data_IF_499492259905
#
_entry.id   IF_499492259905
#
_cell.length_a   1.000
_cell.length_b   1.000
_cell.length_c   1.000
_cell.angle_alpha   90.00
_cell.angle_beta   90.00
_cell.angle_gamma   90.00
#
_symmetry.space_group_name_H-M   'P 1'
#
loop_
_entity.id
_entity.type
_entity.pdbx_description
1 polymer ?
#
# COMPACT_ATOMS: atom_id res chain seq x y z
N UNK A 1 -26.91 -29.00 -15.56
CA UNK A 1 -27.97 -27.64 -15.19
C UNK A 1 -26.39 -27.17 -14.27
N UNK A 2 -26.15 -26.11 -15.09
CA UNK A 2 -24.71 -25.69 -14.13
C UNK A 2 -25.73 -24.31 -13.60
N UNK A 3 -26.34 -23.99 -12.30
CA UNK A 3 -27.10 -23.27 -11.46
C UNK A 3 -26.09 -21.61 -11.71
N UNK A 4 -26.48 -20.83 -12.20
CA UNK A 4 -25.62 -19.20 -12.35
C UNK A 4 -25.16 -19.22 -11.01
N UNK A 5 -23.79 -19.22 -10.70
CA UNK A 5 -22.84 -18.62 -9.63
C UNK A 5 -23.33 -17.11 -9.79
N UNK A 6 -24.32 -16.62 -8.40
CA UNK A 6 -24.54 -16.09 -8.26
C UNK A 6 -22.97 -14.98 -7.40
N UNK A 7 -22.95 -13.84 -8.05
CA UNK A 7 -21.39 -13.15 -8.15
C UNK A 7 -21.67 -12.52 -6.31
N UNK A 8 -20.99 -13.56 -5.49
CA UNK A 8 -20.79 -13.24 -4.13
C UNK A 8 -19.55 -11.75 -4.17
N UNK A 9 -20.12 -10.74 -3.21
CA UNK A 9 -18.97 -10.15 -2.76
C UNK A 9 -18.57 -9.78 -1.54
N UNK A 10 -17.05 -9.59 -1.22
CA UNK A 10 -16.68 -9.57 -0.47
C UNK A 10 -16.06 -7.89 0.03
N UNK A 11 -16.10 -7.53 1.36
CA UNK A 11 -15.92 -5.78 1.72
C UNK A 11 -15.24 -6.19 3.31
N UNK A 12 -13.30 -5.99 2.42
CA UNK A 12 -12.86 -6.83 3.77
C UNK A 12 -11.85 -5.22 4.32
N UNK A 13 -11.85 -5.06 5.76
CA UNK A 13 -11.04 -3.86 6.20
C UNK A 13 -9.81 -4.78 6.34
N UNK A 14 -8.80 -3.39 5.65
CA UNK A 14 -7.18 -3.84 6.02
C UNK A 14 -6.84 -3.26 7.27
N UNK A 15 -7.23 -2.73 8.13
CA UNK A 15 -6.94 -2.31 9.49
C UNK A 15 -7.67 -2.89 10.81
N UNK A 16 -7.47 -2.96 11.69
CA UNK A 16 -8.53 -3.46 12.69
C UNK A 16 -9.41 -2.29 13.44
N UNK A 17 -10.63 -2.12 13.13
CA UNK A 17 -11.71 -1.62 13.85
C UNK A 17 -12.44 -1.61 15.20
N UNK A 18 -12.29 -0.98 15.73
CA UNK A 18 -12.55 -0.38 17.23
C UNK A 18 -13.77 -0.60 17.14
N UNK A 19 -14.97 -1.62 17.72
CA UNK A 19 -16.84 -1.66 17.66
C UNK A 19 -16.55 -1.45 18.76
N UNK A 20 -15.65 -1.14 19.77
CA UNK A 20 -16.18 -0.68 20.97
C UNK A 20 -16.91 -2.01 21.79
N UNK A 21 -16.86 -2.76 21.68
CA UNK A 21 -16.81 -4.11 22.44
C UNK A 21 -15.75 -5.03 23.07
N UNK A 22 -14.24 -4.46 22.66
CA UNK A 22 -13.51 -5.03 23.20
C UNK A 22 -11.98 -4.79 22.76
N UNK A 23 -11.16 -5.54 21.71
CA UNK A 23 -10.39 -5.73 21.08
C UNK A 23 -10.63 -5.02 20.48
N UNK A 24 -9.96 -4.23 19.45
CA UNK A 24 -10.17 -4.21 18.16
C UNK A 24 -9.77 -5.01 16.62
N UNK A 25 -10.66 -5.40 15.92
CA UNK A 25 -10.86 -6.32 15.26
C UNK A 25 -11.10 -5.99 13.81
N UNK A 26 -10.18 -7.22 12.92
CA UNK A 26 -10.47 -6.96 11.29
C UNK A 26 -11.80 -7.56 10.85
N UNK A 27 -12.42 -7.16 10.33
CA UNK A 27 -13.83 -7.60 9.43
C UNK A 27 -13.60 -8.02 8.11
N UNK A 28 -13.92 -9.37 8.16
CA UNK A 28 -14.13 -9.79 6.82
C UNK A 28 -15.84 -9.69 6.62
N UNK A 29 -15.99 -8.93 5.71
CA UNK A 29 -17.09 -8.93 5.01
C UNK A 29 -17.47 -9.57 3.46
N UNK A 30 -19.07 -10.35 3.89
CA UNK A 30 -19.38 -10.82 2.80
C UNK A 30 -21.15 -10.98 2.60
N UNK A 31 -21.78 -10.93 1.28
CA UNK A 31 -22.47 -11.23 0.64
C UNK A 31 -23.09 -11.58 -0.32
N UNK A 32 -24.09 -12.68 -0.50
CA UNK A 32 -24.54 -13.28 -1.34
C UNK A 32 -25.00 -12.61 -2.38
N UNK A 33 -26.31 -11.79 -2.07
CA UNK A 33 -26.80 -11.04 -3.14
C UNK A 33 -26.17 -9.53 -2.96
N UNK A 34 -26.46 -8.73 -3.78
CA UNK A 34 -26.18 -6.49 -3.69
C UNK A 34 -27.43 -6.52 -2.89
N UNK A 35 -28.52 -7.30 -3.01
CA UNK A 35 -29.56 -6.65 -2.01
C UNK A 35 -29.57 -7.06 -0.47
N UNK A 36 -28.87 -7.77 -0.27
CA UNK A 36 -28.45 -8.36 1.16
C UNK A 36 -27.50 -7.31 1.92
N UNK A 37 -27.11 -7.11 2.96
CA UNK A 37 -26.52 -6.25 4.33
C UNK A 37 -25.09 -7.01 4.17
N UNK A 38 -24.23 -6.79 4.01
CA UNK A 38 -22.59 -7.33 4.57
C UNK A 38 -22.92 -8.23 5.66
N UNK A 39 -22.43 -9.30 5.90
CA UNK A 39 -22.21 -10.18 7.43
C UNK A 39 -20.65 -10.36 7.78
N UNK A 40 -20.34 -9.65 8.66
CA UNK A 40 -18.93 -9.82 8.75
C UNK A 40 -18.27 -11.19 10.21
N UNK A 41 -17.31 -11.47 9.57
CA UNK A 41 -16.79 -12.04 10.50
C UNK A 41 -15.80 -11.25 11.35
N UNK A 42 -15.76 -11.36 12.31
CA UNK A 42 -14.85 -10.33 13.26
C UNK A 42 -13.35 -10.98 13.79
N UNK A 43 -12.67 -10.63 13.45
CA UNK A 43 -11.34 -11.68 13.52
C UNK A 43 -10.68 -10.54 14.76
N UNK A 44 -9.87 -11.17 16.06
CA UNK A 44 -9.64 -10.41 16.83
C UNK A 44 -8.25 -10.14 16.22
N UNK A 45 -7.64 -8.38 16.71
CA UNK A 45 -6.26 -8.52 16.47
C UNK A 45 -5.51 -9.03 17.81
N UNK A 46 -4.38 -9.74 17.11
CA UNK A 46 -3.42 -10.33 18.30
C UNK A 46 -2.31 -9.29 19.12
N UNK A 47 -1.52 -9.92 19.93
CA UNK A 47 -0.52 -9.23 20.79
C UNK A 47 0.43 -8.11 19.79
N UNK A 48 0.45 -8.65 19.14
CA UNK A 48 1.31 -8.05 17.48
C UNK A 48 0.88 -6.87 17.35
N UNK A 49 -0.29 -6.95 16.64
CA UNK A 49 -1.46 -6.05 16.28
C UNK A 49 -2.17 -6.56 14.71
N UNK A 50 -1.81 -7.52 14.37
CA UNK A 50 -2.06 -8.68 13.74
C UNK A 50 -3.49 -9.62 13.36
N UNK A 51 -2.93 -10.55 12.56
CA UNK A 51 -3.79 -11.75 12.11
C UNK A 51 -3.67 -12.91 12.91
N UNK A 52 -2.10 -13.05 12.91
CA UNK A 52 -1.67 -14.01 12.64
C UNK A 52 -1.61 -15.37 14.32
N UNK A 53 -2.25 -14.34 15.19
CA UNK A 53 -2.61 -15.45 16.90
C UNK A 53 -3.76 -16.24 16.33
N UNK A 54 -4.74 -15.42 15.31
CA UNK A 54 -5.99 -16.12 15.08
C UNK A 54 -5.89 -17.32 13.81
N UNK A 55 -4.70 -16.87 13.34
CA UNK A 55 -4.45 -17.79 11.69
C UNK A 55 -3.91 -18.94 12.68
N UNK A 56 -2.76 -18.81 13.69
CA UNK A 56 -2.53 -19.70 14.08
C UNK A 56 -3.11 -20.68 14.90
N UNK A 57 -4.00 -20.22 15.44
CA UNK A 57 -4.82 -20.95 16.37
C UNK A 57 -5.88 -21.50 15.44
N UNK A 58 -6.72 -21.43 14.36
CA UNK A 58 -7.14 -21.89 13.41
C UNK A 58 -6.79 -22.76 12.91
N UNK A 59 -5.35 -23.09 12.53
CA UNK A 59 -4.51 -23.73 12.08
C UNK A 59 -4.44 -24.93 13.12
N UNK A 60 -4.00 -24.55 14.10
CA UNK A 60 -4.14 -25.35 14.95
C UNK A 60 -5.26 -26.48 15.88
N UNK A 61 -6.50 -25.46 15.40
CA UNK A 61 -7.61 -26.60 15.85
C UNK A 61 -8.01 -27.10 14.72
N UNK A 62 -7.30 -26.95 13.12
CA UNK A 62 -7.33 -27.91 12.17
C UNK A 62 -7.01 -28.94 12.27
N UNK A 63 -5.56 -29.56 12.82
CA UNK A 63 -4.40 -30.45 13.38
C UNK A 63 -5.13 -31.42 14.33
N UNK A 64 -5.09 -32.37 14.16
CA UNK A 64 -6.07 -33.81 15.08
C UNK A 64 -4.80 -34.05 16.59
N UNK A 65 -3.93 -33.61 15.92
CA UNK A 65 -2.57 -34.41 17.04
C UNK A 65 -2.28 -32.97 17.62
N UNK A 66 -2.95 -31.80 17.77
CA UNK A 66 -3.26 -30.83 18.28
C UNK A 66 -3.65 -30.62 19.19
N UNK A 67 -5.27 -30.68 18.89
CA UNK A 67 -6.26 -30.89 19.50
C UNK A 67 -6.60 -31.87 20.95
N UNK A 68 -5.65 -33.05 20.26
CA UNK A 68 -5.43 -34.42 21.54
C UNK A 68 -4.39 -34.11 21.96
N UNK A 69 -3.67 -32.89 22.09
CA UNK A 69 -2.34 -32.62 23.03
C UNK A 69 -3.27 -31.31 23.61
N UNK A 70 -4.33 -30.30 23.11
CA UNK A 70 -4.45 -29.05 23.85
C UNK A 70 -5.31 -30.01 24.89
N UNK A 71 -6.53 -31.21 24.47
CA UNK A 71 -7.21 -31.74 25.58
C UNK A 71 -6.78 -32.24 26.69
N UNK A 72 -5.19 -33.13 26.17
CA UNK A 72 -4.46 -33.61 27.15
C UNK A 72 -3.86 -33.09 28.33
N UNK A 73 -3.95 -31.82 28.08
CA UNK A 73 -2.86 -30.61 28.87
C UNK A 73 -4.58 -29.76 29.66
N UNK A 74 -4.78 -29.65 28.67
CA UNK A 74 -6.94 -29.17 29.30
C UNK A 74 -7.09 -29.99 30.93
N UNK A 75 -7.18 -31.29 30.18
CA UNK A 75 -7.88 -32.17 31.40
C UNK A 75 -6.81 -32.62 32.89
N UNK A 76 -5.50 -32.59 32.70
CA UNK A 76 -4.52 -32.44 33.42
C UNK A 76 -4.38 -31.33 34.46
N UNK A 77 -4.79 -29.93 33.97
CA UNK A 77 -5.15 -28.48 34.47
C UNK A 77 -6.02 -28.34 35.12
N UNK A 78 -7.11 -28.96 34.62
CA UNK A 78 -8.38 -28.99 35.65
C UNK A 78 -8.89 -29.69 36.43
N UNK A 79 -7.99 -31.23 36.44
CA UNK A 79 -8.36 -31.81 37.64
C UNK A 79 -7.47 -32.51 38.38
N UNK A 80 -7.50 -32.43 40.12
CA UNK A 80 -6.61 -32.96 40.71
C UNK A 80 -5.94 -34.20 40.19
N UNK A 81 -4.45 -34.42 40.49
CA UNK A 81 -3.90 -35.68 40.21
C UNK A 81 -3.96 -36.64 40.62
N UNK A 82 -4.71 -36.40 42.20
CA UNK A 82 -5.52 -37.78 42.99
C UNK A 82 -6.65 -38.22 41.94
N UNK A 83 -7.41 -37.72 41.29
CA UNK A 83 -8.58 -38.85 40.30
C UNK A 83 -8.10 -38.61 38.88
N UNK A 84 -7.24 -39.29 38.06
CA UNK A 84 -6.94 -39.72 37.18
C UNK A 84 -8.26 -40.31 36.21
N UNK A 85 -8.86 -40.93 36.92
CA UNK A 85 -10.44 -41.34 36.11
C UNK A 85 -11.14 -40.10 35.86
N UNK A 86 -11.08 -39.04 36.64
CA UNK A 86 -12.23 -37.81 36.29
C UNK A 86 -11.60 -37.44 35.10
N UNK A 87 -10.15 -37.17 34.24
CA UNK A 87 -9.12 -36.25 33.92
C UNK A 87 -9.54 -37.50 32.60
N UNK A 88 -9.16 -38.60 32.43
CA UNK A 88 -9.84 -39.56 31.27
C UNK A 88 -11.66 -38.97 30.65
N UNK A 89 -12.29 -39.26 31.76
CA UNK A 89 -13.87 -38.86 31.42
C UNK A 89 -14.01 -37.24 30.93
N UNK A 90 -12.95 -36.27 31.20
CA UNK A 90 -12.93 -34.43 30.82
C UNK A 90 -12.38 -34.71 29.93
N UNK A 91 -11.21 -35.16 29.60
CA UNK A 91 -10.21 -35.44 28.16
C UNK A 91 -11.83 -36.07 26.83
N UNK A 92 -12.36 -37.10 27.25
CA UNK A 92 -13.26 -37.63 26.29
C UNK A 92 -13.80 -36.53 25.70
N UNK A 93 -14.88 -35.52 26.89
CA UNK A 93 -16.09 -34.89 26.77
C UNK A 93 -15.24 -33.42 26.07
N UNK A 94 -14.16 -32.89 26.25
CA UNK A 94 -13.29 -32.06 25.87
C UNK A 94 -12.94 -32.33 24.37
N UNK A 95 -12.33 -33.53 24.05
CA UNK A 95 -12.38 -33.76 22.39
C UNK A 95 -13.51 -34.22 22.05
N UNK A 96 -14.51 -35.02 22.31
CA UNK A 96 -15.91 -34.97 21.55
C UNK A 96 -16.04 -33.19 21.08
N UNK A 97 -16.35 -32.39 22.18
CA UNK A 97 -16.55 -30.77 21.52
C UNK A 97 -15.78 -30.21 21.28
N UNK A 98 -14.40 -30.41 21.26
CA UNK A 98 -13.26 -29.77 20.33
C UNK A 98 -13.87 -30.19 18.86
N UNK A 99 -14.20 -31.46 18.45
CA UNK A 99 -13.73 -32.16 17.21
C UNK A 99 -15.22 -31.57 16.57
N UNK A 100 -16.18 -31.43 16.77
CA UNK A 100 -17.64 -31.20 16.66
C UNK A 100 -17.21 -29.86 16.46
N UNK A 101 -16.71 -29.07 17.29
CA UNK A 101 -16.98 -27.49 16.67
C UNK A 101 -15.58 -27.18 15.60
N UNK A 102 -14.17 -28.23 15.18
CA UNK A 102 -13.87 -28.16 14.19
C UNK A 102 -14.41 -28.65 12.97
N UNK A 103 -15.84 -28.97 13.17
CA UNK A 103 -16.55 -29.62 11.86
C UNK A 103 -16.03 -31.02 11.17
N UNK A 104 -15.82 -31.79 12.43
CA UNK A 104 -15.55 -33.16 12.17
C UNK A 104 -17.09 -33.87 12.75
N UNK A 105 -17.83 -33.41 12.68
CA UNK A 105 -19.33 -34.11 12.74
C UNK A 105 -19.66 -35.36 11.64
N UNK A 106 -19.91 -36.43 12.19
CA UNK A 106 -20.32 -37.51 11.63
C UNK A 106 -21.48 -37.08 10.49
N UNK A 107 -21.83 -37.30 9.58
CA UNK A 107 -22.70 -37.01 8.38
C UNK A 107 -24.06 -37.77 9.27
N UNK A 108 -25.30 -36.64 9.57
CA UNK A 108 -26.59 -37.52 9.97
C UNK A 108 -26.72 -38.28 8.79
N UNK A 109 -27.32 -39.37 9.13
CA UNK A 109 -27.37 -40.64 8.43
C UNK A 109 -28.05 -40.55 7.37
N UNK A 110 -27.65 -40.31 5.69
CA UNK A 110 -28.53 -39.75 4.66
C UNK A 110 -28.40 -38.49 3.93
N UNK A 111 -27.09 -37.47 5.05
CA UNK A 111 -27.06 -36.29 4.41
C UNK A 111 -25.70 -36.11 3.86
N UNK A 112 -25.74 -35.60 2.74
CA UNK A 112 -23.95 -35.28 2.12
C UNK A 112 -23.35 -34.32 3.36
N UNK A 113 -21.84 -34.20 3.56
CA UNK A 113 -21.09 -33.56 4.83
C UNK A 113 -21.52 -32.04 4.52
N UNK A 114 -22.62 -31.50 5.52
CA UNK A 114 -22.44 -29.88 4.89
C UNK A 114 -21.58 -29.15 5.34
N UNK A 115 -20.15 -28.42 4.59
CA UNK A 115 -19.12 -27.60 5.11
C UNK A 115 -19.78 -26.61 5.51
N UNK A 116 -20.93 -26.31 6.37
CA UNK A 116 -20.86 -25.40 7.28
C UNK A 116 -21.69 -25.92 8.94
N UNK A 117 -21.13 -27.66 8.80
CA UNK A 117 -21.34 -28.55 9.90
C UNK A 117 -20.59 -28.42 10.91
N UNK A 118 -19.57 -27.29 11.45
CA UNK A 118 -18.73 -26.61 12.66
C UNK A 118 -19.21 -25.51 12.97
N UNK A 119 -18.00 -25.17 14.23
CA UNK A 119 -18.58 -23.85 15.12
C UNK A 119 -19.49 -24.29 16.51
N UNK A 120 -20.32 -23.20 16.99
CA UNK A 120 -20.78 -23.33 18.04
C UNK A 120 -22.31 -23.83 17.61
N UNK A 121 -23.02 -23.90 16.20
CA UNK A 121 -23.66 -24.06 15.64
C UNK A 121 -23.65 -25.61 15.90
N UNK A 122 -22.86 -26.53 15.41
CA UNK A 122 -22.61 -28.07 15.29
C UNK A 122 -23.16 -28.09 17.07
N UNK A 123 -22.17 -27.55 18.37
CA UNK A 123 -22.27 -27.96 19.71
C UNK A 123 -24.16 -27.49 19.84
N UNK A 124 -24.64 -27.00 20.04
CA UNK A 124 -25.90 -26.46 19.70
C UNK A 124 -27.04 -27.56 19.16
N UNK A 125 -27.00 -28.21 17.92
CA UNK A 125 -27.23 -29.15 17.51
C UNK A 125 -27.14 -30.62 18.05
N UNK A 126 -25.85 -30.57 18.56
CA UNK A 126 -25.57 -31.79 19.71
C UNK A 126 -26.01 -32.05 20.93
N UNK A 127 -26.40 -30.83 21.51
CA UNK A 127 -27.35 -30.27 22.58
C UNK A 127 -28.67 -30.90 22.60
N UNK A 128 -29.02 -30.41 21.43
CA UNK A 128 -30.72 -30.59 21.15
C UNK A 128 -31.17 -31.70 20.79
N UNK A 129 -30.07 -32.55 20.05
CA UNK A 129 -30.34 -34.29 19.97
C UNK A 129 -29.79 -35.43 21.00
N UNK A 130 -28.91 -34.84 21.96
CA UNK A 130 -28.44 -35.84 22.51
C UNK A 130 -29.05 -35.08 24.39
N UNK A 131 -29.40 -34.17 24.38
CA UNK A 131 -29.83 -34.00 25.98
C UNK A 131 -31.03 -33.48 26.03
N UNK A 132 -31.90 -33.55 27.19
CA UNK A 132 -33.18 -33.06 27.58
C UNK A 132 -33.16 -32.04 27.63
N UNK A 133 -34.29 -31.48 27.57
CA UNK A 133 -34.62 -29.97 27.34
C UNK A 133 -34.13 -29.26 29.11
N UNK A 134 -34.60 -29.97 29.78
CA UNK A 134 -34.73 -29.70 31.35
C UNK A 134 -33.02 -29.38 31.60
N UNK A 135 -32.27 -30.15 31.18
CA UNK A 135 -30.75 -30.45 31.45
C UNK A 135 -29.99 -29.18 30.56
N UNK A 136 -30.57 -28.95 29.50
CA UNK A 136 -29.92 -28.55 28.30
C UNK A 136 -29.26 -26.98 28.43
N UNK A 137 -29.75 -26.21 29.28
CA UNK A 137 -28.18 -24.57 29.79
C UNK A 137 -27.98 -24.99 30.96
N UNK A 138 -28.00 -26.29 31.74
CA UNK A 138 -26.81 -26.57 32.52
C UNK A 138 -25.78 -26.98 31.77
N UNK A 139 -26.15 -27.82 31.17
CA UNK A 139 -24.98 -28.52 30.01
C UNK A 139 -24.42 -27.83 29.33
N UNK A 140 -25.07 -27.37 28.27
CA UNK A 140 -24.62 -26.38 27.56
C UNK A 140 -23.01 -25.30 28.17
N UNK A 141 -23.83 -24.35 29.13
CA UNK A 141 -22.72 -23.92 30.49
C UNK A 141 -21.09 -24.32 30.37
N UNK A 142 -21.16 -25.77 30.78
CA UNK A 142 -20.45 -26.73 31.04
C UNK A 142 -19.73 -27.37 29.61
N UNK A 143 -20.58 -27.56 28.62
CA UNK A 143 -19.51 -27.58 27.37
C UNK A 143 -19.00 -26.51 26.67
N UNK A 144 -19.48 -25.35 26.75
CA UNK A 144 -18.76 -23.87 26.15
C UNK A 144 -17.40 -23.51 27.87
N UNK A 145 -17.75 -23.55 28.74
CA UNK A 145 -16.67 -23.79 29.76
C UNK A 145 -15.60 -24.56 29.53
N UNK A 146 -15.84 -25.71 28.84
CA UNK A 146 -14.61 -27.04 28.82
C UNK A 146 -13.83 -26.48 27.42
N UNK A 147 -14.80 -26.32 26.16
CA UNK A 147 -15.09 -25.98 24.74
C UNK A 147 -13.68 -24.59 24.92
N UNK A 148 -13.62 -23.29 25.86
CA UNK A 148 -13.18 -22.43 25.82
C UNK A 148 -11.96 -22.98 27.04
N UNK A 149 -11.66 -23.75 27.64
CA UNK A 149 -10.90 -24.18 28.28
C UNK A 149 -9.75 -24.73 27.57
N UNK A 150 -9.84 -25.70 26.36
CA UNK A 150 -9.48 -26.35 25.92
C UNK A 150 -9.03 -25.64 24.48
N UNK A 151 -9.67 -24.49 24.13
CA UNK A 151 -9.29 -23.69 22.96
C UNK A 151 -8.18 -22.67 23.90
N UNK A 152 -7.88 -22.54 24.68
CA UNK A 152 -7.29 -21.04 25.49
C UNK A 152 -5.95 -22.39 25.70
N UNK A 153 -5.75 -23.56 25.85
CA UNK A 153 -4.77 -24.38 25.84
C UNK A 153 -4.17 -25.08 24.78
N UNK A 154 -5.05 -24.70 23.68
CA UNK A 154 -4.71 -25.05 22.12
C UNK A 154 -3.53 -23.51 21.60
N UNK A 155 -4.51 -22.88 22.25
CA UNK A 155 -4.17 -21.13 21.72
C UNK A 155 -2.21 -21.04 22.18
N UNK A 156 -1.93 -21.75 23.42
CA UNK A 156 -0.90 -21.75 24.07
C UNK A 156 -0.02 -22.75 23.16
N UNK A 157 -0.33 -23.98 23.13
CA UNK A 157 0.34 -25.12 22.36
C UNK A 157 0.75 -24.44 21.11
N UNK A 158 -0.52 -23.98 20.48
CA UNK A 158 -0.42 -23.19 18.70
C UNK A 158 0.92 -22.15 18.94
N UNK A 159 0.85 -21.64 20.01
CA UNK A 159 1.80 -20.27 20.24
C UNK A 159 3.50 -20.76 20.56
N UNK A 160 3.86 -21.90 21.32
CA UNK A 160 4.42 -22.84 21.83
C UNK A 160 5.24 -23.17 20.60
N UNK A 161 4.71 -24.12 19.91
CA UNK A 161 5.04 -24.71 18.32
C UNK A 161 5.74 -23.25 17.49
N UNK A 162 5.01 -22.45 17.54
CA UNK A 162 5.73 -21.29 16.89
C UNK A 162 7.46 -20.54 17.35
N UNK A 163 7.30 -21.47 18.80
CA UNK A 163 8.60 -21.11 19.20
C UNK A 163 8.52 -19.17 20.26
N UNK A 164 7.08 -18.76 20.29
CA UNK A 164 6.48 -17.47 20.88
C UNK A 164 6.45 -17.75 22.44
N UNK A 165 6.70 -16.39 23.29
CA UNK A 165 6.83 -16.65 24.70
C UNK A 165 5.08 -16.80 24.74
N UNK A 166 4.79 -17.58 26.21
CA UNK A 166 3.42 -17.49 26.57
C UNK A 166 2.63 -16.26 26.80
N UNK A 167 1.14 -16.20 26.78
CA UNK A 167 0.58 -14.83 26.28
C UNK A 167 0.25 -14.37 27.79
N UNK A 168 0.50 -13.44 28.41
CA UNK A 168 0.31 -12.90 29.81
C UNK A 168 -0.91 -13.58 29.91
N UNK A 169 -1.74 -14.00 31.32
CA UNK A 169 -3.16 -14.34 31.90
C UNK A 169 -3.56 -12.97 32.13
N UNK A 170 -3.82 -11.90 31.30
CA UNK A 170 -4.52 -10.54 31.44
C UNK A 170 -5.96 -10.68 30.76
N UNK A 171 -6.67 -9.48 31.14
CA UNK A 171 -8.15 -9.18 30.58
C UNK A 171 -7.99 -9.25 28.84
N UNK A 172 -6.85 -8.53 28.41
CA UNK A 172 -6.35 -8.80 26.57
C UNK A 172 -6.48 -10.18 26.20
N UNK A 173 -5.57 -11.18 26.70
CA UNK A 173 -5.83 -12.66 26.59
C UNK A 173 -7.31 -12.98 26.44
N UNK A 174 -7.89 -12.73 27.93
CA UNK A 174 -9.16 -13.06 27.74
C UNK A 174 -10.48 -12.65 26.66
N UNK A 175 -10.25 -11.23 26.40
CA UNK A 175 -11.07 -10.64 25.32
C UNK A 175 -10.71 -10.94 23.71
N UNK A 176 -9.54 -11.61 23.54
CA UNK A 176 -8.68 -12.39 22.69
C UNK A 176 -9.70 -13.63 22.45
N UNK A 177 -9.31 -14.30 23.19
CA UNK A 177 -10.17 -15.87 23.19
C UNK A 177 -11.61 -15.95 22.99
N UNK A 178 -12.30 -14.92 24.15
CA UNK A 178 -13.57 -14.40 23.77
C UNK A 178 -13.98 -14.36 22.24
N UNK A 179 -13.50 -13.03 21.44
CA UNK A 179 -13.96 -12.95 20.27
C UNK A 179 -13.10 -13.84 19.32
N UNK A 180 -11.62 -14.43 19.08
CA UNK A 180 -11.69 -15.85 18.73
C UNK A 180 -12.50 -16.97 18.74
N UNK A 181 -12.89 -17.29 19.78
CA UNK A 181 -14.32 -18.41 19.41
C UNK A 181 -15.31 -18.07 18.71
N UNK A 182 -15.61 -16.90 18.34
CA UNK A 182 -16.78 -16.95 17.96
C UNK A 182 -16.53 -16.40 16.24
N UNK A 183 -15.28 -15.89 15.85
CA UNK A 183 -14.72 -15.78 15.00
C UNK A 183 -14.63 -17.13 13.91
N UNK A 184 -13.96 -18.10 14.98
CA UNK A 184 -13.64 -19.38 14.70
C UNK A 184 -14.97 -20.20 14.30
N UNK A 185 -15.90 -19.85 14.86
CA UNK A 185 -17.31 -20.50 14.45
C UNK A 185 -18.31 -19.74 13.26
N UNK A 186 -17.36 -18.73 12.96
CA UNK A 186 -17.88 -17.89 12.30
C UNK A 186 -17.11 -18.41 10.66
N UNK A 187 -15.91 -18.80 10.81
CA UNK A 187 -14.82 -19.28 9.64
C UNK A 187 -15.94 -20.89 8.98
N UNK A 188 -16.86 -21.49 9.06
CA UNK A 188 -17.57 -22.59 8.38
C UNK A 188 -19.00 -21.84 7.64
N UNK A 189 -18.98 -20.41 8.01
CA UNK A 189 -19.89 -19.80 7.10
C UNK A 189 -19.31 -18.77 6.29
N UNK A 190 -17.99 -18.51 6.15
CA UNK A 190 -17.22 -17.94 5.20
C UNK A 190 -16.80 -18.40 4.35
N UNK A 191 -17.00 -18.79 3.05
CA UNK A 191 -16.60 -19.70 2.52
C UNK A 191 -15.24 -19.11 1.58
N UNK A 192 -15.11 -18.44 2.05
CA UNK A 192 -13.85 -18.24 0.88
C UNK A 192 -12.21 -18.87 1.45
N UNK A 193 -11.89 -19.85 0.49
CA UNK A 193 -10.51 -20.45 1.04
C UNK A 193 -9.47 -19.63 1.55
N UNK A 194 -9.43 -18.41 1.10
CA UNK A 194 -8.10 -16.99 0.90
C UNK A 194 -8.47 -15.93 1.22
N UNK A 195 -8.17 -15.27 2.33
CA UNK A 195 -8.34 -13.12 2.08
C UNK A 195 -7.17 -12.77 1.85
N UNK A 196 -7.15 -11.50 1.10
CA UNK A 196 -6.00 -10.96 1.15
C UNK A 196 -6.30 -9.57 1.82
N UNK A 197 -4.81 -9.54 2.38
CA UNK A 197 -4.07 -8.25 3.39
C UNK A 197 -3.13 -7.71 2.97
N UNK A 198 -3.65 -6.28 2.87
CA UNK A 198 -1.86 -5.09 2.21
C UNK A 198 -1.53 -5.42 3.54
N UNK A 199 -0.24 -6.06 3.23
CA UNK A 199 1.22 -5.93 4.32
C UNK A 199 1.71 -4.24 4.46
N UNK A 200 1.75 -3.71 3.88
CA UNK A 200 2.59 -2.04 3.30
C UNK A 200 1.57 -1.51 2.32
N UNK A 201 0.78 -0.09 3.18
CA UNK A 201 -0.13 0.66 1.83
C UNK A 201 0.95 1.99 1.93
N UNK A 202 1.75 2.39 1.10
CA UNK A 202 2.52 3.18 0.43
C UNK A 202 1.83 4.23 -0.29
N UNK A 203 0.81 5.14 0.44
CA UNK A 203 0.30 6.05 -0.13
C UNK A 203 0.52 7.06 -1.14
N UNK A 204 1.00 6.94 -1.95
CA UNK A 204 1.49 7.45 -3.33
C UNK A 204 -0.05 8.29 -4.08
N UNK A 205 0.08 9.45 -2.77
CA UNK A 205 -0.63 10.70 -3.62
C UNK A 205 -0.36 11.32 -4.61
N UNK A 206 -0.69 10.90 -5.82
CA UNK A 206 -0.70 11.53 -7.00
C UNK A 206 -1.61 12.92 -6.71
N UNK A 207 -1.09 13.82 -6.23
CA UNK A 207 -1.04 15.64 -6.37
C UNK A 207 -0.98 15.26 -7.82
N UNK A 208 -1.92 15.71 -8.91
CA UNK A 208 -2.06 16.41 -9.98
C UNK A 208 -1.76 17.56 -10.36
N UNK A 209 -0.32 18.12 -9.55
CA UNK A 209 0.07 18.74 -10.05
C UNK A 209 0.75 18.48 -11.61
N UNK A 210 0.20 18.70 -12.16
CA UNK A 210 0.79 18.51 -13.93
C UNK A 210 1.84 19.61 -14.19
N UNK A 211 3.02 19.41 -13.58
CA UNK A 211 4.12 20.35 -13.89
C UNK A 211 4.07 19.96 -15.04
N UNK A 212 3.79 20.63 -16.04
CA UNK A 212 3.56 20.67 -17.85
C UNK A 212 4.96 21.15 -18.09
N UNK A 213 5.85 19.84 -17.96
CA UNK A 213 7.16 19.58 -18.50
C UNK A 213 7.26 20.28 -20.30
N UNK A 214 7.29 21.58 -20.65
CA UNK A 214 6.99 21.83 -21.95
C UNK A 214 8.59 21.43 -22.82
N UNK A 215 8.28 20.45 -23.30
CA UNK A 215 9.80 20.83 -24.12
C UNK A 215 9.94 21.46 -24.92
N UNK A 216 9.55 22.20 -25.73
CA UNK A 216 9.99 23.67 -26.43
C UNK A 216 10.44 24.72 -25.62
N UNK A 217 10.01 25.28 -24.24
CA UNK A 217 10.14 26.76 -23.69
C UNK A 217 11.91 26.88 -23.79
N UNK A 218 12.81 26.12 -24.53
CA UNK A 218 14.20 26.17 -24.55
C UNK A 218 14.46 26.83 -26.33
N UNK A 219 13.97 25.98 -26.92
CA UNK A 219 13.88 26.40 -28.27
C UNK A 219 13.05 27.86 -28.11
N UNK A 220 11.92 28.07 -27.85
CA UNK A 220 11.49 29.13 -28.02
C UNK A 220 12.31 30.27 -27.68
N UNK A 221 12.96 30.79 -26.03
CA UNK A 221 13.64 31.47 -25.25
C UNK A 221 15.10 31.65 -26.50
N UNK A 222 15.50 30.95 -26.99
CA UNK A 222 16.49 30.60 -27.97
C UNK A 222 16.09 31.70 -29.03
N UNK A 223 15.27 31.47 -29.56
CA UNK A 223 14.46 32.11 -30.87
C UNK A 223 14.34 33.93 -30.17
N UNK A 224 14.19 34.14 -29.27
CA UNK A 224 14.12 35.57 -28.92
C UNK A 224 14.89 35.79 -28.53
N UNK A 225 16.32 35.31 -28.25
CA UNK A 225 17.71 35.83 -28.43
C UNK A 225 17.96 36.15 -29.29
N UNK A 226 17.81 35.39 -30.40
CA UNK A 226 18.65 35.01 -31.90
C UNK A 226 17.77 36.40 -32.58
N UNK A 227 16.52 36.60 -32.26
CA UNK A 227 15.68 37.86 -32.93
C UNK A 227 16.05 38.89 -31.98
N UNK A 228 16.41 38.82 -30.87
CA UNK A 228 17.16 40.40 -29.87
C UNK A 228 18.40 41.19 -30.87
N UNK A 229 19.04 39.46 -30.61
CA UNK A 229 20.77 39.80 -31.67
C UNK A 229 20.19 40.34 -33.03
N UNK A 230 19.42 39.49 -33.99
CA UNK A 230 18.80 40.52 -35.20
C UNK A 230 19.03 41.62 -35.81
N UNK A 231 18.12 41.88 -34.49
CA UNK A 231 17.23 43.28 -34.58
C UNK A 231 18.91 44.27 -33.73
N UNK A 232 20.06 44.13 -33.05
CA UNK A 232 20.67 44.90 -32.83
C UNK A 232 21.90 44.85 -34.17
N UNK A 233 21.89 43.54 -34.55
CA UNK A 233 22.78 43.39 -35.65
C UNK A 233 22.50 44.52 -36.97
N UNK A 234 21.36 44.38 -37.36
CA UNK A 234 20.51 45.66 -38.36
C UNK A 234 20.73 46.85 -37.59
N UNK A 235 20.74 47.04 -36.66
CA UNK A 235 20.88 48.68 -35.85
C UNK A 235 22.53 49.29 -35.94
N UNK A 236 23.18 48.20 -35.48
CA UNK A 236 24.31 48.27 -35.53
C UNK A 236 25.55 47.98 -36.38
N UNK A 237 25.43 46.83 -37.34
CA UNK A 237 26.37 46.47 -38.54
C UNK A 237 25.80 47.40 -39.49
N UNK A 238 26.68 48.62 -39.48
CA UNK A 238 27.09 49.74 -40.66
C UNK A 238 27.50 49.52 -41.75
N UNK A 239 26.77 49.28 -42.90
CA UNK A 239 27.91 49.50 -44.30
C UNK A 239 28.90 50.89 -44.26
N UNK A 240 30.06 50.35 -43.93
CA UNK A 240 30.97 51.89 -44.40
C UNK A 240 31.93 51.49 -45.81
N UNK A 241 31.52 52.50 -46.71
CA UNK A 241 32.27 52.31 -48.13
C UNK A 241 33.76 53.22 -48.17
N UNK A 242 34.70 52.89 -48.34
CA UNK A 242 36.00 53.74 -48.10
C UNK A 242 36.43 53.68 -49.61
N UNK A 243 37.06 54.65 -50.08
CA UNK A 243 37.54 54.86 -51.68
C UNK A 243 38.61 55.57 -51.31
N UNK A 244 39.85 54.24 -52.01
CA UNK A 244 40.98 55.41 -52.03
C UNK A 244 41.42 55.47 -53.36
N UNK A 245 42.08 56.69 -53.71
CA UNK A 245 42.53 57.10 -55.13
C UNK A 245 43.93 57.45 -54.78
N UNK A 246 44.56 56.84 -55.53
CA UNK A 246 46.05 57.27 -56.12
C UNK A 246 46.80 57.67 -57.42
N UNK A 247 47.02 58.80 -57.13
CA UNK A 247 47.81 59.20 -58.75
C UNK A 247 49.08 60.22 -58.73
N UNK A 248 49.70 60.35 -59.21
CA UNK A 248 50.80 61.08 -59.24
C UNK A 248 50.68 62.27 -59.27
N UNK A 249 51.57 63.06 -58.51
CA UNK A 249 51.42 64.53 -58.23
C UNK A 249 52.10 65.41 -59.14
N UNK A 250 50.91 66.73 -59.85
CA UNK A 250 51.43 67.29 -60.93
C UNK A 250 52.30 68.30 -59.78
N UNK A 251 53.96 68.20 -60.83
CA UNK A 251 54.30 69.12 -60.66
C UNK A 251 55.97 69.10 -59.50
N UNK A 252 56.13 68.14 -59.34
CA UNK A 252 57.56 67.84 -58.75
C UNK A 252 57.84 66.13 -58.11
N UNK A 253 59.05 65.50 -58.92
CA UNK A 253 59.70 64.60 -58.60
C UNK A 253 59.09 62.98 -58.67
N UNK A 254 59.32 61.90 -59.82
CA UNK A 254 58.64 60.74 -60.07
C UNK A 254 58.36 59.46 -59.03
N UNK A 255 58.92 60.42 -57.59
CA UNK A 255 58.20 59.61 -56.20
C UNK A 255 56.60 60.10 -55.39
N UNK A 256 56.79 60.79 -56.20
CA UNK A 256 55.26 61.90 -55.09
C UNK A 256 54.29 61.48 -55.60
N UNK A 257 53.71 60.75 -55.21
CA UNK A 257 52.42 60.43 -55.02
C UNK A 257 51.00 61.21 -54.30
N UNK A 258 49.88 61.30 -54.77
CA UNK A 258 48.75 62.14 -54.74
C UNK A 258 47.97 61.33 -54.04
N UNK A 259 47.31 61.33 -52.77
CA UNK A 259 46.32 59.58 -52.30
C UNK A 259 45.15 60.87 -52.25
N UNK A 260 43.75 60.86 -52.79
CA UNK A 260 43.12 61.10 -52.56
C UNK A 260 41.36 60.60 -51.67
N UNK A 261 41.09 60.26 -50.70
CA UNK A 261 40.17 59.60 -49.99
C UNK A 261 38.68 59.82 -49.75
N UNK A 262 37.44 59.48 -50.30
CA UNK A 262 36.66 59.64 -49.99
C UNK A 262 35.89 58.83 -48.63
N UNK A 263 34.95 58.35 -48.23
CA UNK A 263 34.24 57.98 -47.67
C UNK A 263 32.53 58.03 -47.92
N UNK A 264 31.85 57.03 -47.90
CA UNK A 264 30.62 57.07 -48.05
C UNK A 264 29.72 56.04 -46.47
N UNK A 265 28.85 56.87 -46.43
CA UNK A 265 27.89 56.27 -45.37
C UNK A 265 26.75 56.17 -45.09
N UNK A 266 25.73 55.46 -45.13
CA UNK A 266 24.21 55.57 -45.19
C UNK A 266 23.94 56.65 -44.16
N UNK A 267 24.57 57.13 -43.01
CA UNK A 267 24.07 57.98 -41.66
C UNK A 267 25.36 58.76 -41.51
N UNK A 268 25.15 60.22 -41.79
CA UNK A 268 25.85 61.09 -41.13
C UNK A 268 25.66 61.10 -39.72
N UNK A 269 27.08 61.14 -38.61
CA UNK A 269 27.18 60.87 -37.40
C UNK A 269 28.44 61.58 -37.72
N UNK A 270 28.52 62.05 -35.96
CA UNK A 270 30.00 63.51 -35.99
C UNK A 270 30.49 62.06 -35.48
N UNK A 271 31.01 60.88 -34.87
CA UNK A 271 32.02 60.53 -34.65
C UNK A 271 32.31 59.55 -36.29
N UNK A 272 32.08 59.53 -37.75
CA UNK A 272 32.28 59.11 -38.78
C UNK A 272 33.22 60.18 -39.36
N UNK A 273 32.99 61.48 -39.15
CA UNK A 273 34.03 62.52 -39.61
C UNK A 273 35.49 62.34 -38.77
N UNK A 274 35.39 62.17 -37.54
CA UNK A 274 36.57 62.07 -36.90
C UNK A 274 37.35 60.89 -37.51
N UNK A 275 36.46 59.70 -37.11
CA UNK A 275 37.38 58.12 -38.01
C UNK A 275 38.10 58.71 -38.93
N UNK A 276 37.19 59.36 -39.70
CA UNK A 276 37.62 59.80 -41.23
C UNK A 276 39.06 60.48 -41.00
N UNK A 277 39.20 61.40 -40.54
CA UNK A 277 40.01 62.17 -40.08
C UNK A 277 41.58 61.51 -39.63
N UNK A 278 41.34 60.60 -38.71
CA UNK A 278 42.19 59.82 -37.94
C UNK A 278 42.93 58.56 -39.77
N UNK A 279 42.08 58.03 -39.80
CA UNK A 279 42.16 57.31 -41.15
C UNK A 279 42.73 57.97 -42.14
N UNK A 280 42.68 59.05 -42.52
CA UNK A 280 43.31 60.18 -43.46
C UNK A 280 44.86 60.70 -43.10
N UNK A 281 44.63 60.85 -41.41
CA UNK A 281 46.23 61.21 -41.00
C UNK A 281 47.35 59.98 -40.95
N UNK A 282 46.44 58.59 -40.92
CA UNK A 282 47.47 57.21 -40.51
C UNK A 282 47.39 57.30 -41.93
N UNK A 283 46.92 56.87 -43.22
CA UNK A 283 47.32 56.44 -43.92
C UNK A 283 47.50 57.28 -45.08
N UNK A 284 47.79 58.44 -45.05
CA UNK A 284 47.87 59.99 -46.27
C UNK A 284 48.86 60.52 -45.37
N UNK A 285 48.98 60.39 -44.19
CA UNK A 285 49.93 61.56 -43.71
C UNK A 285 49.92 62.85 -44.26
N UNK A 286 48.62 63.12 -44.11
CA UNK A 286 48.24 64.81 -44.88
C UNK A 286 47.49 65.40 -43.13
N UNK A 287 48.72 66.27 -42.65
CA UNK A 287 47.91 66.98 -42.10
C UNK A 287 47.08 68.26 -42.44
N UNK A 288 46.19 68.67 -42.18
CA UNK A 288 45.08 69.34 -42.72
C UNK A 288 45.51 71.19 -42.37
N UNK A 289 45.92 70.74 -43.82
CA UNK A 289 46.11 72.95 -43.65
C UNK A 289 44.40 73.52 -43.88
N UNK A 290 44.13 74.11 -42.74
CA UNK A 290 42.65 75.02 -43.04
C UNK A 290 43.11 75.98 -43.52
N UNK A 291 42.10 76.37 -44.65
CA UNK A 291 41.42 77.18 -45.44
C UNK A 291 40.27 77.18 -45.78
#
# INVERSE_FOLDING_TARGET
LVGGAQAREFHNYMLPVDTGDGLPVFLLGMRESQADAFRYMRIPMDDQGGLDGFLRLKASLEDPAQRAEAVRRYARRAVDPARPELADQLAASASRALSLFAGESAPRAGQAPDPRAGGLQALADFMEANVPEAERARAGDVLVRILNGTLYELALLGRERAGLAPLPADDKLQGFMTQAVLALSDVHVYPAPVALQLKEFTQLQASVFQVARAPGKLVVYLGCLLLILGVFAMLYVRERRLWVWLAPAPGGDASATAATMALSTNRKTMDGDREFVELSEQLISAKDDKR
#
